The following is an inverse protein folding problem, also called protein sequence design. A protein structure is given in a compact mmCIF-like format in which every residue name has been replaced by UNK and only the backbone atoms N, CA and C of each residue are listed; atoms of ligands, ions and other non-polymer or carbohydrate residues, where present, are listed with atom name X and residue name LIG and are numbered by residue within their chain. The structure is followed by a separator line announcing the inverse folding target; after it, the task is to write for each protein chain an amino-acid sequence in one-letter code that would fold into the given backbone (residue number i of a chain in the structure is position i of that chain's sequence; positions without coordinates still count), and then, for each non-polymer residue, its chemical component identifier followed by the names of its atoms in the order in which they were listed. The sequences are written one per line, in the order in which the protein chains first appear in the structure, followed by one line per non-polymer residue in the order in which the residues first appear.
data_IF_198191425745
#
_entry.id   IF_198191425745
#
_cell.length_a   1.000
_cell.length_b   1.000
_cell.length_c   1.000
_cell.angle_alpha   90.00
_cell.angle_beta   90.00
_cell.angle_gamma   90.00
#
_symmetry.space_group_name_H-M   'P 1'
#
loop_
_entity.id
_entity.type
_entity.pdbx_description
1 polymer ?
#
# COMPACT_ATOMS: atom_id res chain seq x y z
N UNK A 1 26.07 -7.59 7.43
CA UNK A 1 24.53 -7.05 7.38
C UNK A 1 24.42 -6.10 6.98
N UNK A 2 23.36 -6.23 5.76
CA UNK A 2 22.83 -4.16 5.37
C UNK A 2 22.34 -3.54 5.95
N UNK A 3 22.99 -2.28 6.42
CA UNK A 3 21.83 -1.40 7.30
C UNK A 3 20.90 -0.97 6.55
N UNK A 4 19.33 -0.43 7.14
CA UNK A 4 18.38 0.47 6.28
C UNK A 4 18.84 1.42 6.02
N UNK A 5 18.99 1.99 5.01
CA UNK A 5 19.18 3.29 4.81
C UNK A 5 18.70 4.10 3.69
N UNK A 6 17.67 5.29 4.39
CA UNK A 6 16.25 6.21 3.41
C UNK A 6 17.30 7.51 2.83
N UNK A 7 16.89 7.40 1.95
CA UNK A 7 17.69 8.86 0.70
C UNK A 7 16.51 9.18 0.14
N UNK A 8 16.10 10.06 -0.52
CA UNK A 8 15.39 10.62 -1.31
C UNK A 8 15.53 10.24 -2.56
N UNK A 9 14.94 9.58 -3.70
CA UNK A 9 15.00 9.41 -5.10
C UNK A 9 14.56 10.49 -5.91
N UNK A 10 15.35 10.48 -6.59
CA UNK A 10 15.87 11.54 -7.76
C UNK A 10 13.95 12.00 -8.54
N UNK A 11 13.22 10.79 -8.72
CA UNK A 11 12.17 11.10 -9.24
C UNK A 11 10.50 11.50 -8.73
N UNK A 12 11.43 11.72 -7.42
CA UNK A 12 9.74 12.22 -6.39
C UNK A 12 10.16 13.84 -6.13
N UNK A 13 11.38 14.16 -6.66
CA UNK A 13 11.90 15.86 -6.78
C UNK A 13 11.47 16.34 -7.92
N UNK A 14 11.56 15.19 -8.94
CA UNK A 14 11.13 16.16 -10.70
C UNK A 14 9.90 16.41 -10.90
N UNK A 15 9.89 17.38 -11.88
CA UNK A 15 8.32 17.56 -11.80
C UNK A 15 7.27 16.51 -12.64
N UNK A 16 6.07 16.58 -12.48
CA UNK A 16 5.35 16.12 -13.20
C UNK A 16 5.19 15.38 -15.01
N UNK A 17 5.81 16.88 -15.67
CA UNK A 17 5.84 16.58 -16.96
C UNK A 17 7.53 16.82 -17.44
N UNK A 18 8.55 16.57 -16.62
CA UNK A 18 9.61 16.43 -16.47
C UNK A 18 10.15 15.22 -17.16
N UNK A 19 10.34 15.10 -18.91
CA UNK A 19 10.51 14.10 -19.76
C UNK A 19 11.61 12.65 -18.93
N UNK A 20 12.66 13.00 -17.99
CA UNK A 20 13.20 11.60 -16.92
C UNK A 20 12.30 11.43 -16.45
N UNK A 21 11.32 11.93 -15.29
CA UNK A 21 10.49 11.90 -15.02
C UNK A 21 9.22 10.66 -15.06
N UNK A 22 8.79 11.14 -16.71
CA UNK A 22 7.70 10.53 -17.75
C UNK A 22 7.84 9.11 -17.92
N UNK A 23 9.85 9.55 -18.20
CA UNK A 23 10.40 7.95 -19.06
C UNK A 23 10.38 6.88 -17.62
N UNK A 24 10.71 7.38 -16.70
CA UNK A 24 11.09 6.57 -14.95
C UNK A 24 9.65 5.98 -14.60
N UNK A 25 8.57 6.87 -14.81
CA UNK A 25 6.97 6.44 -14.56
C UNK A 25 6.53 5.31 -15.81
N UNK A 26 6.86 5.03 -16.81
CA UNK A 26 6.98 4.17 -18.06
C UNK A 26 7.50 2.79 -17.63
N UNK A 27 9.17 3.21 -16.66
CA UNK A 27 10.11 2.35 -16.62
C UNK A 27 10.01 1.24 -15.45
N UNK A 28 9.13 2.18 -14.50
CA UNK A 28 8.63 1.36 -13.12
C UNK A 28 7.56 0.40 -13.65
N UNK A 29 6.88 0.67 -14.66
CA UNK A 29 5.80 -0.92 -14.92
C UNK A 29 6.87 -1.87 -15.67
N UNK A 30 7.88 -1.61 -16.24
CA UNK A 30 8.45 -3.17 -16.77
C UNK A 30 9.29 -3.57 -15.63
N UNK A 31 9.96 -2.86 -14.34
CA UNK A 31 10.33 -2.97 -13.00
C UNK A 31 9.21 -3.69 -12.37
N UNK A 32 8.11 -3.33 -12.27
CA UNK A 32 6.61 -4.34 -11.47
C UNK A 32 6.38 -5.48 -12.38
N UNK A 33 6.60 -5.59 -13.85
CA UNK A 33 6.44 -6.50 -14.37
C UNK A 33 7.56 -7.61 -14.30
N UNK A 34 9.06 -7.31 -13.94
CA UNK A 34 10.33 -8.05 -13.73
C UNK A 34 10.29 -8.69 -12.36
N UNK A 35 9.98 -7.59 -11.64
CA UNK A 35 9.55 -8.16 -9.83
C UNK A 35 8.29 -9.23 -9.75
N UNK A 36 6.88 -9.33 -10.55
CA UNK A 36 5.77 -10.12 -10.65
C UNK A 36 5.29 -9.29 -9.88
N UNK A 37 5.45 -8.16 -9.28
CA UNK A 37 4.88 -7.44 -8.31
C UNK A 37 2.89 -7.39 -8.28
N UNK A 38 2.73 -7.38 -9.53
CA UNK A 38 0.87 -7.63 -9.52
C UNK A 38 0.70 -9.06 -8.75
N UNK A 39 1.44 -10.25 -9.16
CA UNK A 39 1.05 -11.66 -8.95
C UNK A 39 1.60 -11.73 -7.36
N UNK A 40 2.62 -10.93 -6.83
CA UNK A 40 2.35 -10.83 -5.62
C UNK A 40 1.11 -10.18 -4.97
N UNK A 41 1.15 -9.12 -4.80
CA UNK A 41 -0.56 -8.48 -4.49
C UNK A 41 -1.60 -9.41 -4.69
N UNK A 42 -1.95 -9.61 -5.72
CA UNK A 42 -2.93 -9.83 -6.17
C UNK A 42 -3.02 -11.94 -4.84
N UNK A 43 -2.08 -12.76 -4.98
CA UNK A 43 -2.26 -13.90 -3.92
C UNK A 43 -2.05 -13.14 -2.42
N UNK A 44 -1.68 -12.08 -2.08
CA UNK A 44 -1.77 -11.47 -0.77
C UNK A 44 -3.36 -10.97 -0.73
N UNK A 45 -3.98 -10.02 -1.91
CA UNK A 45 -5.52 -9.79 -1.69
C UNK A 45 -6.30 -11.27 -1.77
N UNK A 46 -6.23 -12.11 -2.01
CA UNK A 46 -6.43 -13.40 -2.17
C UNK A 46 -6.74 -14.22 -0.75
N UNK A 47 -5.50 -13.47 -0.52
CA UNK A 47 -5.04 -14.42 1.17
C UNK A 47 -5.77 -14.08 2.37
N UNK A 48 -6.48 -12.75 2.20
CA UNK A 48 -6.96 -12.02 2.91
C UNK A 48 -8.91 -12.63 3.23
N UNK A 49 -9.36 -12.11 4.36
CA UNK A 49 -10.50 -12.64 4.83
C UNK A 49 -11.22 -11.47 4.46
N UNK A 50 -11.10 -10.27 4.49
CA UNK A 50 -11.96 -8.95 4.58
C UNK A 50 -13.27 -8.98 3.50
N UNK A 51 -13.45 -9.66 2.09
CA UNK A 51 -14.12 -10.02 1.54
C UNK A 51 -15.07 -10.98 1.67
N UNK A 52 -14.95 -11.98 2.81
CA UNK A 52 -16.55 -12.59 3.17
C UNK A 52 -16.88 -12.17 4.09
N UNK A 53 -17.00 -11.15 4.70
CA UNK A 53 -17.74 -10.65 5.84
C UNK A 53 -18.56 -9.64 5.27
N UNK A 54 -18.51 -8.96 3.91
CA UNK A 54 -19.54 -7.65 3.25
C UNK A 54 -20.33 -7.83 2.63
N UNK A 55 -21.32 -7.20 3.25
CA UNK A 55 -22.37 -6.46 2.23
C UNK A 55 -22.36 -5.07 1.56
N UNK A 56 -21.91 -5.33 0.47
CA UNK A 56 -21.47 -4.09 -0.35
C UNK A 56 -20.01 -3.73 -0.91
N UNK A 57 -20.05 -2.69 -1.83
CA UNK A 57 -18.79 -2.68 -2.31
C UNK A 57 -17.85 -2.00 -1.23
N UNK A 58 -16.31 -2.92 -1.49
CA UNK A 58 -15.27 -2.48 -0.72
C UNK A 58 -14.72 -1.67 -0.80
N UNK A 59 -14.13 -1.26 0.49
CA UNK A 59 -13.39 0.53 0.75
C UNK A 59 -11.62 0.09 0.60
N UNK A 60 -11.07 0.32 -0.28
CA UNK A 60 -9.86 0.30 -0.65
C UNK A 60 -9.08 1.59 -0.98
N UNK A 61 -7.93 2.00 0.12
CA UNK A 61 -7.15 3.31 -0.12
C UNK A 61 -5.95 2.35 -0.28
N UNK A 62 -5.22 2.95 -2.14
CA UNK A 62 -3.78 2.99 -1.82
C UNK A 62 -3.10 4.25 -1.68
N UNK A 63 -2.08 3.90 -0.96
CA UNK A 63 -0.83 4.63 -0.42
C UNK A 63 0.09 4.73 -1.71
N UNK A 64 0.71 5.73 -2.45
CA UNK A 64 1.40 6.41 -3.22
C UNK A 64 1.09 5.39 -4.36
N UNK A 65 0.18 5.84 -5.11
CA UNK A 65 -0.47 4.93 -5.72
C UNK A 65 -0.06 5.04 -7.49
N UNK A 66 0.45 6.24 -7.69
CA UNK A 66 1.11 6.92 -8.66
C UNK A 66 0.38 6.84 -9.85
N UNK A 67 0.51 6.55 -10.65
CA UNK A 67 -0.40 6.08 -11.92
C UNK A 67 -1.16 5.52 -11.53
N UNK A 68 -1.67 4.59 -10.82
CA UNK A 68 -2.81 3.71 -10.86
C UNK A 68 -2.82 2.60 -11.53
N UNK A 69 -2.06 2.31 -12.71
CA UNK A 69 -1.75 1.44 -13.81
C UNK A 69 -1.54 -0.07 -12.73
N UNK A 70 -0.93 -0.13 -12.05
CA UNK A 70 -0.45 -0.94 -10.95
C UNK A 70 -1.76 -1.96 -11.15
N UNK A 71 -2.26 -1.23 -9.71
CA UNK A 71 -4.06 -1.21 -9.08
C UNK A 71 -4.88 -1.68 -10.15
N UNK A 72 -4.80 -1.47 -11.27
CA UNK A 72 -5.68 -1.56 -12.40
C UNK A 72 -5.34 -2.80 -12.71
N UNK A 73 -3.66 -3.14 -13.06
CA UNK A 73 -4.07 -4.46 -13.64
C UNK A 73 -4.21 -5.46 -12.77
N UNK A 74 -4.32 -4.93 -10.91
CA UNK A 74 -4.90 -6.38 -10.12
C UNK A 74 -6.34 -6.35 -10.12
N UNK A 75 -7.19 -4.90 -10.39
CA UNK A 75 -8.18 -5.17 -10.48
C UNK A 75 -9.12 -6.10 -11.71
N UNK A 76 -8.21 -5.81 -13.08
CA UNK A 76 -8.33 -6.74 -14.57
C UNK A 76 -8.16 -8.06 -13.66
N UNK A 77 -7.34 -8.81 -13.45
CA UNK A 77 -6.75 -9.91 -12.82
C UNK A 77 -7.50 -10.70 -11.49
N UNK A 78 -8.11 -9.93 -11.11
CA UNK A 78 -9.55 -10.24 -10.01
C UNK A 78 -10.80 -10.47 -10.62
N UNK A 79 -10.89 -10.18 -11.84
CA UNK A 79 -12.28 -10.39 -12.55
C UNK A 79 -13.51 -9.98 -11.73
N UNK A 80 -14.77 -10.68 -12.53
CA UNK A 80 -15.74 -9.91 -12.25
C UNK A 80 -16.11 -10.78 -11.16
N UNK A 81 -15.64 -11.94 -10.87
CA UNK A 81 -15.94 -12.91 -9.44
C UNK A 81 -15.53 -12.21 -8.34
N UNK A 82 -15.06 -10.79 -8.28
CA UNK A 82 -14.50 -10.43 -7.52
C UNK A 82 -15.75 -9.06 -6.43
N UNK A 83 -15.26 -8.75 -5.52
CA UNK A 83 -16.77 -7.24 -5.49
C UNK A 83 -16.60 -6.45 -5.72
N UNK A 84 -17.34 -5.84 -5.88
CA UNK A 84 -17.24 -3.97 -6.30
C UNK A 84 -16.51 -3.21 -5.41
N UNK A 85 -15.47 -2.71 -5.64
CA UNK A 85 -14.48 -1.71 -4.75
C UNK A 85 -14.71 -0.40 -5.35
N UNK A 86 -15.07 0.75 -4.32
CA UNK A 86 -14.54 2.16 -3.57
C UNK A 86 -13.18 2.22 -3.41
N UNK A 87 -12.25 2.80 -4.27
CA UNK A 87 -10.93 2.57 -4.29
C UNK A 87 -10.70 4.21 -4.26
N UNK A 88 -9.52 4.62 -3.58
CA UNK A 88 -9.01 5.88 -3.41
C UNK A 88 -7.37 5.51 -3.50
N UNK A 89 -7.36 6.51 -4.70
CA UNK A 89 -5.80 6.64 -5.38
C UNK A 89 -5.38 8.09 -4.40
N UNK A 90 -4.44 7.44 -3.82
CA UNK A 90 -3.97 8.70 -2.83
C UNK A 90 -2.44 8.81 -3.39
N UNK A 91 -1.78 10.09 -3.64
CA UNK A 91 -1.16 10.35 -3.98
C UNK A 91 -0.68 11.71 -4.11
N UNK A 92 0.75 12.48 -3.76
CA UNK A 92 0.99 13.79 -3.27
C UNK A 92 1.06 14.50 -4.96
N UNK A 93 1.26 13.37 -6.25
CA UNK A 93 0.80 13.80 -7.70
C UNK A 93 -0.38 13.66 -7.99
N UNK A 94 -1.18 14.22 -8.94
CA UNK A 94 -1.89 14.25 -9.36
C UNK A 94 -1.48 13.41 -10.86
N UNK A 95 -1.55 12.07 -11.10
CA UNK A 95 -0.65 11.43 -11.97
C UNK A 95 -1.73 10.66 -12.74
N UNK A 96 -2.88 10.33 -12.33
CA UNK A 96 -4.04 9.21 -12.62
C UNK A 96 -4.70 9.58 -13.76
N UNK A 97 -4.57 9.41 -15.28
CA UNK A 97 -5.05 9.15 -16.15
C UNK A 97 -6.70 9.52 -16.58
N UNK A 98 -7.66 9.82 -16.94
CA UNK A 98 -8.61 9.27 -17.34
C UNK A 98 -9.09 7.86 -18.23
N UNK A 99 -8.41 7.38 -18.65
CA UNK A 99 -8.03 6.45 -19.42
C UNK A 99 -7.82 5.10 -17.98
N UNK A 100 -7.21 5.28 -17.18
CA UNK A 100 -6.81 4.57 -15.83
C UNK A 100 -8.21 4.11 -15.07
N UNK A 101 -9.00 5.62 -14.78
CA UNK A 101 -10.13 5.89 -14.03
C UNK A 101 -11.11 4.59 -15.08
N UNK A 102 -11.67 5.08 -16.40
CA UNK A 102 -12.06 4.06 -17.44
C UNK A 102 -11.99 2.61 -17.23
N UNK A 103 -10.53 2.33 -17.03
CA UNK A 103 -10.11 0.88 -17.28
C UNK A 103 -10.28 0.24 -15.90
N UNK A 104 -10.56 0.97 -14.50
CA UNK A 104 -11.28 0.85 -13.77
C UNK A 104 -12.58 0.71 -13.34
N UNK A 105 -13.67 1.57 -14.02
CA UNK A 105 -15.23 1.64 -14.04
C UNK A 105 -15.22 0.06 -15.12
N UNK A 106 -15.08 -0.54 -16.01
CA UNK A 106 -14.50 -1.42 -17.20
C UNK A 106 -14.66 -2.86 -16.46
N UNK A 107 -14.18 -2.58 -14.71
CA UNK A 107 -13.98 -3.81 -13.91
C UNK A 107 -14.98 -3.82 -12.80
N UNK A 108 -16.02 -2.80 -12.69
CA UNK A 108 -16.71 -2.57 -12.17
C UNK A 108 -16.17 -1.68 -10.60
N UNK A 109 -15.52 -0.92 -10.82
CA UNK A 109 -14.35 -0.32 -9.61
C UNK A 109 -14.80 0.69 -9.85
N UNK A 110 -15.31 1.47 -8.53
CA UNK A 110 -15.22 3.38 -8.45
C UNK A 110 -13.91 4.22 -8.17
N UNK A 111 -13.10 4.07 -8.87
CA UNK A 111 -11.62 4.68 -8.60
C UNK A 111 -11.77 5.88 -8.64
N UNK A 112 -11.09 6.85 -7.42
CA UNK A 112 -10.83 8.00 -7.75
C UNK A 112 -9.56 8.72 -6.95
N UNK A 113 -8.95 9.29 -7.51
CA UNK A 113 -7.48 10.17 -6.81
C UNK A 113 -7.98 10.98 -5.67
N UNK A 114 -6.57 10.66 -4.90
CA UNK A 114 -6.69 11.26 -3.66
C UNK A 114 -5.58 12.32 -3.26
N UNK A 115 -5.33 13.77 -3.87
CA UNK A 115 -4.55 14.49 -3.92
C UNK A 115 -3.74 15.05 -2.61
N UNK A 116 -3.17 14.27 -1.87
CA UNK A 116 -2.61 14.87 -1.09
C UNK A 116 -1.44 14.05 -0.29
N UNK A 117 -0.55 15.06 0.60
CA UNK A 117 0.40 14.01 1.12
C UNK A 117 -0.31 13.12 2.34
N UNK A 118 0.84 11.96 1.97
CA UNK A 118 0.02 10.74 2.87
C UNK A 118 0.41 11.12 4.52
N UNK A 119 1.79 11.81 5.19
CA UNK A 119 1.78 12.42 6.28
C UNK A 119 0.46 13.68 6.92
N UNK A 120 0.03 14.34 5.86
CA UNK A 120 -1.12 15.00 6.41
C UNK A 120 -2.22 14.17 6.34
N UNK A 121 -2.45 13.13 5.24
CA UNK A 121 -3.62 11.81 5.78
C UNK A 121 -3.16 11.25 7.13
N UNK A 122 -2.22 11.22 7.45
CA UNK A 122 -1.73 10.76 8.70
C UNK A 122 -1.92 11.06 9.59
N UNK A 123 -1.63 12.14 9.90
CA UNK A 123 -2.20 13.61 10.85
C UNK A 123 -3.61 13.97 11.05
N UNK A 124 -4.43 13.69 10.04
CA UNK A 124 -5.93 14.27 9.92
C UNK A 124 -6.67 13.34 11.00
N UNK A 125 -7.32 13.99 11.65
CA UNK A 125 -8.13 13.70 12.70
C UNK A 125 -9.34 13.38 11.33
N UNK A 126 -9.66 12.11 11.60
CA UNK A 126 -10.71 11.44 11.15
C UNK A 126 -10.69 11.39 9.81
N UNK A 127 -9.55 11.76 8.74
CA UNK A 127 -9.47 11.50 7.53
C UNK A 127 -9.92 10.14 6.42
N UNK A 128 -10.97 9.44 7.29
CA UNK A 128 -11.43 8.57 6.48
C UNK A 128 -12.36 8.64 5.22
N UNK A 129 -12.13 9.90 5.07
CA UNK A 129 -13.62 10.47 3.73
C UNK A 129 -13.28 11.73 3.69
N UNK A 130 -12.45 12.15 2.30
CA UNK A 130 -13.09 13.06 1.80
C UNK A 130 -14.17 13.82 1.97
N UNK A 131 -14.51 14.95 2.60
CA UNK A 131 -15.75 15.34 3.05
C UNK A 131 -17.05 14.96 2.34
N UNK A 132 -17.74 13.82 2.40
CA UNK A 132 -19.44 14.01 1.64
C UNK A 132 -19.59 14.97 2.64
N UNK A 133 -20.17 16.74 2.30
CA UNK A 133 -20.82 17.46 3.05
C UNK A 133 -22.16 16.55 3.90
N UNK A 134 -21.67 16.57 5.07
CA UNK A 134 -22.89 15.85 5.88
C UNK A 134 -22.05 14.57 6.97
N UNK A 135 -20.59 14.92 6.65
CA UNK A 135 -20.24 13.29 7.69
C UNK A 135 -20.56 13.05 9.27
N UNK A 136 -21.67 12.23 9.52
CA UNK A 136 -21.83 12.05 11.23
C UNK A 136 -19.72 11.55 11.78
N UNK A 137 -20.20 11.83 12.80
CA UNK A 137 -18.85 11.83 14.06
C UNK A 137 -18.12 10.35 13.52
N UNK A 138 -17.19 9.91 13.83
CA UNK A 138 -16.34 8.77 13.73
C UNK A 138 -16.75 7.78 14.21
N UNK A 139 -17.75 7.06 13.14
CA UNK A 139 -18.45 5.43 14.24
C UNK A 139 -17.30 4.65 14.03
N UNK A 140 -17.11 3.80 15.71
CA UNK A 140 -16.32 3.03 15.67
C UNK A 140 -15.41 2.20 14.47
N UNK A 141 -16.38 1.67 13.55
CA UNK A 141 -15.92 1.02 12.64
C UNK A 141 -14.69 1.61 11.44
N UNK A 142 -13.66 0.74 11.34
CA UNK A 142 -12.38 1.27 10.30
C UNK A 142 -13.21 1.57 9.02
N UNK A 143 -12.70 3.00 8.55
CA UNK A 143 -13.27 3.41 7.50
C UNK A 143 -12.44 2.68 5.86
N UNK A 144 -11.91 1.37 6.16
CA UNK A 144 -10.97 0.69 5.29
C UNK A 144 -11.12 -0.44 5.18
N UNK A 145 -11.88 -0.78 4.16
CA UNK A 145 -11.67 -2.59 4.61
C UNK A 145 -10.01 -2.86 4.27
N UNK A 146 -9.67 -1.90 3.14
CA UNK A 146 -8.17 -2.74 2.93
C UNK A 146 -7.21 -1.25 2.43
N UNK A 147 -6.06 -1.49 3.19
CA UNK A 147 -5.08 0.09 3.00
C UNK A 147 -3.62 -1.00 1.84
N UNK A 148 -3.56 -0.28 0.99
CA UNK A 148 -2.16 -1.02 0.38
C UNK A 148 -0.71 -0.18 0.00
N UNK A 149 0.13 0.10 0.47
CA UNK A 149 1.46 0.22 0.46
C UNK A 149 2.36 -0.34 -1.14
N UNK A 150 2.56 -0.18 -1.98
CA UNK A 150 3.32 -0.47 -2.87
C UNK A 150 4.22 -0.07 -3.43
N UNK A 151 6.07 -0.82 -3.05
CA UNK A 151 7.20 0.45 -3.08
C UNK A 151 6.80 1.87 -2.51
N UNK A 152 6.81 1.88 -1.52
CA UNK A 152 6.01 3.28 -1.09
C UNK A 152 6.56 3.27 0.52
N UNK A 153 6.73 2.81 1.32
CA UNK A 153 6.67 2.22 2.64
C UNK A 153 8.66 2.99 2.76
N UNK A 154 9.33 2.48 2.13
CA UNK A 154 10.54 2.68 1.86
C UNK A 154 11.04 4.21 1.90
N UNK A 155 10.79 5.01 1.45
CA UNK A 155 11.14 6.22 1.65
C UNK A 155 10.47 7.11 2.68
N UNK A 156 10.33 5.93 4.00
CA UNK A 156 10.13 6.53 4.99
C UNK A 156 11.23 6.56 6.08
N UNK A 157 11.88 7.08 6.73
CA UNK A 157 12.27 6.92 8.15
C UNK A 157 11.26 6.42 9.07
N UNK A 158 11.96 5.74 10.40
CA UNK A 158 11.20 5.00 11.23
C UNK A 158 10.59 5.66 11.92
N UNK A 159 10.61 6.72 12.18
CA UNK A 159 9.35 7.61 13.16
C UNK A 159 8.88 8.27 12.25
N UNK A 160 8.41 9.03 10.89
CA UNK A 160 7.43 8.78 9.96
C UNK A 160 6.37 7.92 10.04
N UNK A 161 7.18 6.48 9.16
CA UNK A 161 6.96 4.86 9.22
C UNK A 161 5.79 4.90 9.89
N UNK A 162 6.42 4.91 11.53
CA UNK A 162 5.45 4.57 12.27
C UNK A 162 4.29 5.13 12.46
N UNK A 163 4.53 6.41 12.56
CA UNK A 163 2.93 7.45 12.31
C UNK A 163 2.17 6.83 11.43
N UNK A 164 2.21 6.53 10.00
CA UNK A 164 1.77 6.05 9.06
C UNK A 164 1.24 5.03 9.07
N UNK A 165 1.96 3.84 9.50
CA UNK A 165 1.67 2.62 10.13
C UNK A 165 -0.02 2.66 11.48
N UNK A 166 0.55 3.50 12.21
CA UNK A 166 -0.55 3.65 13.48
C UNK A 166 -1.58 4.57 12.93
N UNK A 167 -1.39 5.23 11.82
CA UNK A 167 -2.69 6.11 11.10
C UNK A 167 -3.18 4.91 10.21
N UNK A 168 -2.64 4.13 9.71
CA UNK A 168 -3.71 2.82 8.99
C UNK A 168 -4.01 1.79 9.96
N UNK A 169 -3.52 1.53 10.85
CA UNK A 169 -4.07 0.50 11.74
C UNK A 169 -5.13 1.03 12.42
N UNK A 170 -5.45 2.41 12.66
CA UNK A 170 -6.70 2.64 12.78
C UNK A 170 -7.66 2.55 11.96
N UNK A 171 -7.48 3.19 10.96
CA UNK A 171 -8.67 2.96 9.76
C UNK A 171 -8.49 1.95 8.93
N UNK A 172 -8.09 1.18 9.27
CA UNK A 172 -8.41 -0.28 8.23
C UNK A 172 -8.07 -1.60 9.42
N UNK A 173 -9.27 -2.38 8.15
CA UNK A 173 -9.21 -3.67 8.70
C UNK A 173 -8.21 -4.91 8.13
N UNK A 174 -7.42 -4.68 7.20
CA UNK A 174 -6.53 -4.90 6.57
C UNK A 174 -5.56 -4.33 5.71
N UNK A 175 -4.15 -4.38 6.23
CA UNK A 175 -3.13 -3.32 5.58
C UNK A 175 -2.50 -4.52 4.66
N UNK A 176 -1.61 -4.01 3.89
CA UNK A 176 -0.98 -5.09 2.79
C UNK A 176 0.42 -4.12 2.37
N UNK A 177 1.44 -4.62 2.24
CA UNK A 177 2.50 -3.98 1.61
C UNK A 177 3.21 -4.85 1.01
N UNK A 178 3.78 -4.46 -0.30
CA UNK A 178 4.94 -5.06 -0.92
C UNK A 178 6.33 -4.22 -1.39
N UNK A 179 7.37 -4.04 -0.70
CA UNK A 179 8.11 -3.37 -0.12
C UNK A 179 9.53 -3.71 -1.31
N UNK A 180 10.78 -2.78 -1.57
CA UNK A 180 11.88 -3.70 -1.98
C UNK A 180 12.30 -4.50 -0.71
N UNK A 181 13.14 -5.28 -1.11
CA UNK A 181 13.65 -6.44 -0.27
C UNK A 181 15.31 -5.95 -0.25
N UNK A 182 15.54 -5.70 0.91
CA UNK A 182 16.69 -5.43 1.26
C UNK A 182 17.91 -6.72 1.45
N UNK A 183 18.35 -7.09 0.59
CA UNK A 183 18.93 -8.22 0.01
C UNK A 183 20.10 -8.22 -1.12
N UNK A 184 20.96 -9.23 -1.04
CA UNK A 184 22.31 -8.94 -1.72
C UNK A 184 21.72 -8.76 -3.31
N UNK A 185 20.94 -10.63 -3.61
CA UNK A 185 20.33 -10.52 -5.03
C UNK A 185 19.33 -9.54 -5.52
N UNK A 186 18.51 -8.67 -4.72
CA UNK A 186 18.04 -7.83 -5.14
C UNK A 186 18.66 -6.34 -5.71
N UNK A 187 19.85 -6.17 -4.38
CA UNK A 187 20.78 -5.03 -4.84
C UNK A 187 21.68 -5.44 -6.71
N UNK A 188 21.63 -6.51 -6.54
CA UNK A 188 22.63 -7.18 -7.97
C UNK A 188 21.12 -6.91 -8.76
N UNK A 189 19.90 -7.35 -8.67
CA UNK A 189 18.72 -6.87 -9.41
C UNK A 189 18.82 -5.48 -10.03
N UNK A 190 19.02 -4.76 -9.00
CA UNK A 190 18.67 -3.09 -8.68
C UNK A 190 19.58 -2.55 -10.04
N UNK A 191 21.00 -3.29 -9.78
CA UNK A 191 22.08 -2.54 -11.11
C UNK A 191 21.54 -3.34 -12.63
N UNK A 192 20.74 -4.36 -12.55
CA UNK A 192 20.81 -4.73 -13.93
C UNK A 192 19.34 -3.97 -14.31
N UNK A 193 18.82 -3.41 -13.91
CA UNK A 193 17.36 -2.61 -14.55
C UNK A 193 17.68 -2.04 -15.89
N UNK A 194 18.85 -1.68 -16.13
CA UNK A 194 19.38 -0.85 -17.33
C UNK A 194 19.09 -2.15 -18.63
N UNK A 195 19.34 -3.23 -18.36
CA UNK A 195 19.11 -4.34 -19.04
C UNK A 195 17.39 -4.22 -20.06
N UNK A 196 16.29 -4.09 -19.03
CA UNK A 196 15.21 -4.06 -19.24
C UNK A 196 14.94 -2.32 -19.62
N UNK A 197 16.01 -1.48 -20.50
CA UNK A 197 15.74 -0.42 -20.68
C UNK A 197 15.26 0.99 -20.28
N UNK A 198 15.50 0.51 -18.61
CA UNK A 198 15.53 1.70 -17.84
C UNK A 198 16.34 2.99 -17.60
N UNK A 199 15.70 4.18 -17.63
CA UNK A 199 16.67 5.55 -17.70
C UNK A 199 17.92 5.61 -16.69
N UNK A 200 18.72 6.57 -16.48
CA UNK A 200 19.40 6.82 -15.38
C UNK A 200 18.52 6.89 -14.24
N UNK A 201 17.57 8.01 -14.10
CA UNK A 201 16.65 8.25 -12.92
C UNK A 201 16.46 6.42 -12.28
N UNK A 202 15.45 5.84 -13.07
CA UNK A 202 14.92 4.78 -12.37
C UNK A 202 16.72 3.99 -12.05
N UNK A 203 17.43 3.76 -12.86
CA UNK A 203 18.52 3.61 -12.19
C UNK A 203 19.36 3.36 -10.94
N UNK A 204 19.15 4.26 -11.22
CA UNK A 204 20.02 5.29 -9.32
C UNK A 204 18.82 5.06 -8.39
N UNK A 205 17.53 5.50 -8.70
CA UNK A 205 16.66 5.07 -7.69
C UNK A 205 15.96 3.43 -7.31
N UNK A 206 16.36 2.52 -8.27
CA UNK A 206 16.05 1.23 -7.77
C UNK A 206 17.22 0.64 -6.69
N UNK A 207 18.63 1.04 -6.89
CA UNK A 207 19.38 1.16 -5.51
C UNK A 207 19.53 1.66 -4.27
N UNK A 208 18.85 2.90 -4.52
CA UNK A 208 18.16 3.76 -3.20
C UNK A 208 17.45 2.45 -2.52
N UNK A 209 16.29 2.29 -3.58
CA UNK A 209 14.54 1.63 -2.86
C UNK A 209 15.39 0.04 -2.23
N UNK A 210 16.43 -0.51 -2.67
CA UNK A 210 17.13 -1.85 -2.26
C UNK A 210 17.72 -1.43 -1.14
N UNK A 211 18.74 -0.49 -0.49
CA UNK A 211 19.11 0.00 0.78
C UNK A 211 18.06 0.69 1.49
N UNK A 212 16.80 1.20 0.98
CA UNK A 212 15.95 1.26 2.37
C UNK A 212 14.52 0.59 2.35
N UNK A 213 14.93 -0.44 1.36
CA UNK A 213 13.91 -1.83 1.58
C UNK A 213 14.01 -2.52 2.95
N UNK A 214 13.17 -3.41 3.47
CA UNK A 214 12.95 -4.26 4.21
C UNK A 214 13.57 -5.46 4.15
N UNK A 215 13.20 -5.88 5.24
CA UNK A 215 13.68 -7.32 5.92
C UNK A 215 13.17 -7.88 7.09
N UNK A 216 13.29 -9.44 7.12
CA UNK A 216 12.83 -9.99 8.52
C UNK A 216 11.33 -9.16 8.73
N UNK A 217 10.99 -8.61 10.48
CA UNK A 217 9.83 -8.49 10.68
C UNK A 217 10.08 -7.04 11.05
N UNK A 218 10.53 -6.09 10.06
CA UNK A 218 11.00 -4.85 10.06
C UNK A 218 9.93 -3.60 10.32
N UNK A 219 8.91 -4.40 9.68
CA UNK A 219 7.41 -3.72 8.76
C UNK A 219 6.69 -3.79 11.15
N UNK A 220 6.46 -5.15 11.19
CA UNK A 220 6.02 -5.66 12.17
C UNK A 220 6.49 -5.07 13.32
N UNK A 221 7.70 -4.82 13.93
CA UNK A 221 8.27 -4.23 14.37
C UNK A 221 7.50 -2.84 15.12
N UNK A 222 7.53 -2.19 13.43
CA UNK A 222 6.75 -0.79 14.04
C UNK A 222 5.54 -0.62 14.17
N UNK A 223 4.50 -1.77 13.40
CA UNK A 223 3.36 -1.96 14.01
C UNK A 223 2.47 -2.07 14.61
N UNK A 224 1.53 -0.56 15.46
CA UNK A 224 1.37 0.00 16.65
C UNK A 224 0.70 -1.78 17.81
N UNK A 225 1.44 -2.03 18.67
CA UNK A 225 0.81 -2.65 19.80
C UNK A 225 -0.09 -2.61 20.59
N UNK A 226 -0.68 -0.67 20.49
CA UNK A 226 -1.85 -0.42 21.14
C UNK A 226 -3.10 -0.46 20.63
N UNK A 227 -2.85 -1.03 19.24
CA UNK A 227 -3.72 -0.86 18.46
C UNK A 227 -5.04 -1.98 18.36
N UNK A 228 -4.12 -2.95 19.42
CA UNK A 228 -4.89 -3.91 19.96
C UNK A 228 -5.69 -3.53 21.51
N UNK A 229 -5.82 -2.62 21.84
CA UNK A 229 -5.99 -2.15 23.44
C UNK A 229 -7.12 -0.76 23.36
N UNK A 230 -7.87 -0.98 22.30
CA UNK A 230 -9.07 0.18 22.85
C UNK A 230 -10.08 -0.38 23.43
N UNK A 231 -9.75 -0.35 24.57
CA UNK A 231 -10.56 -1.16 25.80
C UNK A 231 -9.49 -1.16 27.08
N UNK A 232 -10.18 -0.49 28.44
CA UNK A 232 -9.84 -0.67 29.30
C UNK A 232 -9.60 -1.55 30.16
N UNK A 233 -9.23 -2.08 31.22
CA UNK A 233 -8.77 -2.80 32.02
C UNK A 233 -10.02 -3.63 32.20
N UNK A 234 -10.17 -4.58 32.17
CA UNK A 234 -11.64 -5.35 32.29
C UNK A 234 -12.68 -5.63 31.48
N UNK A 235 -12.51 -5.16 30.26
CA UNK A 235 -13.54 -5.15 28.77
C UNK A 235 -13.35 -6.49 28.14
N UNK A 236 -14.40 -7.45 27.92
CA UNK A 236 -14.47 -8.51 27.39
C UNK A 236 -14.09 -8.76 25.42
N UNK A 237 -14.25 -7.38 25.24
CA UNK A 237 -13.89 -6.68 23.93
C UNK A 237 -12.43 -6.66 23.39
N UNK A 238 -11.65 -6.58 24.36
CA UNK A 238 -10.38 -6.35 24.72
C UNK A 238 -9.37 -7.14 23.21
N UNK A 239 -10.19 -7.81 22.64
CA UNK A 239 -9.56 -8.96 21.45
C UNK A 239 -9.21 -8.53 19.81
N UNK A 240 -9.42 -7.14 19.34
CA UNK A 240 -8.92 -6.85 18.30
C UNK A 240 -7.77 -6.99 18.05
N UNK A 241 -6.81 -7.98 18.44
CA UNK A 241 -5.67 -8.44 18.09
C UNK A 241 -5.19 -8.48 16.69
N UNK A 242 -4.53 -8.24 15.93
CA UNK A 242 -3.80 -8.08 14.57
C UNK A 242 -3.48 -9.63 14.51
N UNK A 243 -3.56 -10.52 13.30
CA UNK A 243 -2.80 -11.43 12.84
C UNK A 243 -1.68 -10.72 12.15
N UNK A 244 -0.61 -10.58 11.94
CA UNK A 244 0.67 -10.17 11.79
C UNK A 244 1.20 -11.35 10.50
N UNK A 245 2.07 -10.99 8.90
CA UNK A 245 2.61 -11.93 8.31
C UNK A 245 3.53 -11.06 7.50
N UNK A 246 4.90 -11.44 7.58
CA UNK A 246 5.64 -10.53 7.16
C UNK A 246 6.48 -11.54 6.46
N UNK A 247 7.30 -11.60 4.97
CA UNK A 247 7.70 -12.73 4.74
C UNK A 247 8.63 -11.98 3.30
N UNK A 248 9.37 -12.88 2.44
CA UNK A 248 10.32 -12.50 1.31
C UNK A 248 8.92 -12.90 0.52
N UNK A 249 9.18 -12.68 -0.62
CA UNK A 249 7.82 -12.70 -1.73
C UNK A 249 9.14 -12.54 -3.08
N UNK A 250 9.42 -13.59 -3.66
CA UNK A 250 10.62 -13.75 -4.25
C UNK A 250 11.57 -13.24 -3.87
N UNK A 251 13.09 -13.09 -5.03
CA UNK A 251 14.08 -12.10 -4.81
C UNK A 251 14.05 -10.86 -4.72
N UNK A 252 12.84 -9.94 -5.08
CA UNK A 252 13.09 -8.63 -4.99
C UNK A 252 12.10 -8.14 -4.37
N UNK A 253 11.18 -9.04 -3.71
CA UNK A 253 9.95 -8.33 -2.68
C UNK A 253 10.06 -8.95 -1.79
N UNK A 254 9.60 -7.88 -0.88
CA UNK A 254 9.29 -8.50 1.01
C UNK A 254 7.78 -7.83 1.28
N UNK A 255 6.66 -8.67 1.45
CA UNK A 255 5.39 -8.72 2.03
C UNK A 255 5.24 -8.08 3.25
N UNK A 256 4.32 -7.52 3.57
CA UNK A 256 3.68 -7.28 5.14
C UNK A 256 2.28 -7.86 5.10
N UNK A 257 1.38 -7.92 5.77
CA UNK A 257 0.54 -8.28 6.26
C UNK A 257 -0.59 -7.78 7.41
N UNK A 258 -1.39 -6.93 7.98
CA UNK A 258 -1.48 -7.05 9.08
C UNK A 258 -3.39 -7.27 8.82
N UNK A 259 -3.95 -8.36 9.47
CA UNK A 259 -5.00 -8.20 9.33
C UNK A 259 -5.99 -8.30 10.84
N UNK A 260 -6.92 -7.26 10.76
CA UNK A 260 -8.02 -7.86 12.52
C UNK A 260 -8.70 -8.91 12.38
N UNK A 261 -8.26 -9.38 13.37
CA UNK A 261 -9.38 -10.81 13.81
C UNK A 261 -10.36 -10.40 14.19
N UNK A 262 -11.60 -10.93 13.34
CA UNK A 262 -12.73 -11.18 14.06
C UNK A 262 -13.29 -11.43 14.90
N UNK A 263 -13.51 -11.08 16.48
CA UNK A 263 -13.83 -11.67 17.10
C UNK A 263 -15.35 -12.82 16.29
N UNK A 264 -14.94 -14.13 16.69
CA UNK A 264 -16.17 -15.28 16.46
C UNK A 264 -17.18 -14.70 17.02
N UNK A 265 -17.86 -14.31 16.40
CA UNK A 265 -19.57 -14.08 17.20
C UNK A 265 -20.18 -15.37 17.49
N UNK A 266 -20.54 -15.37 18.35
CA UNK A 266 -21.59 -16.41 19.19
C UNK A 266 -22.39 -16.50 17.93
N UNK A 267 -22.23 -18.14 17.51
CA UNK A 267 -23.65 -18.13 17.00
C UNK A 267 -24.77 -18.36 17.73
N UNK A 268 -25.66 -17.89 17.01
CA UNK A 268 -26.53 -17.77 17.79
C UNK A 268 -27.96 -19.36 17.99
#
# INVERSE_FOLDING_TARGET
MMARWVTAEALDHLATDDPSALRSRRDLRRVHRAMGTRQILLRAIRATQMYRQRAGPLRVLELGAGDGTLMLGVAQALGDAWPSVELRLLDRQDLVQPSTLAGFAACGWAAKPLVVDVLEWAGLPGAASAPAMGAEPPTATPAWDLIIANLFLHHFDAAPLARLLAAAATRSRCFLACEPRRAGAALVGSHLVGLIGANAVTRADAVLSVHAGFRGQEISALWPASAATAGGPGDPGRAAAWTLAEHSAGLFSHCFRAERRVAAGRAP
#
